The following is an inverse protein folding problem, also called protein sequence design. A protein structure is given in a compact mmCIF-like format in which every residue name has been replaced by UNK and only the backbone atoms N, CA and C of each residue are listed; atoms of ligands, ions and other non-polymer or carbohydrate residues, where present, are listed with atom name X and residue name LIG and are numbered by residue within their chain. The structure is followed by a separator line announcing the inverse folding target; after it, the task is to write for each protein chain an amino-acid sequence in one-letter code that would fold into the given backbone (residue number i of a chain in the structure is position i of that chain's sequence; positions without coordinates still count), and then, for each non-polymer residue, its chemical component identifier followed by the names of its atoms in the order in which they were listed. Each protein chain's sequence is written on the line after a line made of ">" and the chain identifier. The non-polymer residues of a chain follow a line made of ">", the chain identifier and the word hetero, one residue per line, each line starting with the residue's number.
data_IF_367112016243
#
_entry.id   IF_367112016243
#
_cell.length_a   1.000
_cell.length_b   1.000
_cell.length_c   1.000
_cell.angle_alpha   90.00
_cell.angle_beta   90.00
_cell.angle_gamma   90.00
#
_symmetry.space_group_name_H-M   'P 1'
#
loop_
_entity.id
_entity.type
_entity.pdbx_description
1 polymer ?
#
# COMPACT_ATOMS: atom_id res chain seq x y z
N UNK A 1 16.83 50.35 -28.11
CA UNK A 1 16.74 49.15 -26.68
C UNK A 1 15.70 48.86 -26.36
N UNK A 2 14.95 49.28 -26.30
CA UNK A 2 13.34 48.89 -25.64
C UNK A 2 12.16 48.12 -26.60
N UNK A 3 12.25 48.24 -27.76
CA UNK A 3 11.40 47.08 -28.59
C UNK A 3 12.40 45.55 -28.92
N UNK A 4 13.49 45.56 -28.32
CA UNK A 4 14.37 43.78 -28.23
C UNK A 4 13.81 43.48 -27.18
N UNK A 5 14.20 44.20 -26.17
CA UNK A 5 13.94 43.68 -24.69
C UNK A 5 12.07 42.99 -24.99
N UNK A 6 11.00 43.38 -25.42
CA UNK A 6 9.63 42.79 -25.15
C UNK A 6 10.00 41.53 -25.94
N UNK A 7 10.55 41.75 -27.20
CA UNK A 7 10.70 40.35 -28.31
C UNK A 7 11.25 39.52 -27.65
N UNK A 8 12.47 39.90 -26.55
CA UNK A 8 12.52 38.50 -26.35
C UNK A 8 11.98 38.12 -24.47
N UNK A 9 11.31 39.22 -24.54
CA UNK A 9 10.55 38.31 -23.02
C UNK A 9 9.36 37.69 -23.66
N UNK A 10 8.61 37.95 -24.48
CA UNK A 10 7.88 36.99 -25.26
C UNK A 10 8.31 35.53 -25.79
N UNK A 11 9.44 36.17 -26.72
CA UNK A 11 9.69 34.84 -26.88
C UNK A 11 10.09 34.01 -25.41
N UNK A 12 10.57 34.25 -24.69
CA UNK A 12 10.95 33.40 -23.43
C UNK A 12 9.81 32.92 -22.76
N UNK A 13 8.71 33.36 -22.51
CA UNK A 13 7.50 32.95 -22.03
C UNK A 13 6.71 32.09 -23.35
N UNK A 14 7.07 32.05 -24.53
CA UNK A 14 6.35 31.09 -25.43
C UNK A 14 7.21 29.25 -25.37
N UNK A 15 8.85 29.85 -24.69
CA UNK A 15 9.46 28.48 -24.58
C UNK A 15 9.38 27.50 -23.47
N UNK A 16 8.60 28.15 -22.62
CA UNK A 16 8.44 27.57 -21.36
C UNK A 16 7.59 27.17 -21.07
N UNK A 17 6.23 27.05 -22.30
CA UNK A 17 5.18 26.21 -22.66
C UNK A 17 4.72 24.79 -23.16
N UNK A 18 6.29 24.26 -23.11
CA UNK A 18 6.35 22.76 -23.97
C UNK A 18 7.52 22.04 -22.84
N UNK A 19 6.84 22.53 -21.65
CA UNK A 19 7.21 21.46 -20.43
C UNK A 19 6.45 20.86 -20.35
N UNK A 20 6.84 19.28 -20.12
CA UNK A 20 5.60 18.20 -20.44
C UNK A 20 5.26 18.14 -19.03
N UNK A 21 4.13 18.59 -18.84
CA UNK A 21 3.34 18.57 -17.61
C UNK A 21 3.31 17.26 -17.24
N UNK A 22 4.64 16.51 -16.46
CA UNK A 22 4.58 15.59 -15.35
C UNK A 22 3.26 15.62 -14.78
N UNK A 23 2.09 14.92 -15.43
CA UNK A 23 1.12 14.11 -14.69
C UNK A 23 1.43 13.85 -13.48
N UNK A 24 1.67 14.32 -12.42
CA UNK A 24 1.62 13.35 -11.02
C UNK A 24 0.16 13.10 -10.79
N UNK A 25 -0.52 13.08 -11.79
CA UNK A 25 -1.79 12.21 -11.31
C UNK A 25 -1.67 10.73 -11.49
N UNK A 26 -1.24 10.25 -10.30
CA UNK A 26 -1.30 8.47 -9.71
C UNK A 26 -2.40 8.14 -10.61
N UNK A 27 -1.99 7.64 -11.42
CA UNK A 27 -2.92 6.95 -11.91
C UNK A 27 -4.07 6.00 -11.29
N UNK A 28 -5.35 7.17 -11.02
CA UNK A 28 -6.60 6.63 -10.40
C UNK A 28 -7.39 5.69 -11.21
N UNK A 29 -7.04 4.60 -11.23
CA UNK A 29 -7.98 3.34 -12.06
C UNK A 29 -9.40 4.45 -12.62
N UNK A 30 -9.62 3.65 -13.83
CA UNK A 30 -11.31 4.26 -14.03
C UNK A 30 -12.15 3.73 -13.33
N UNK A 31 -12.79 4.42 -12.54
CA UNK A 31 -14.22 4.26 -11.19
C UNK A 31 -14.89 3.01 -11.87
N UNK A 32 -14.87 2.33 -12.80
CA UNK A 32 -15.71 1.14 -13.45
C UNK A 32 -14.37 0.18 -12.50
N UNK A 33 -14.44 0.20 -11.50
CA UNK A 33 -13.93 -1.20 -10.27
C UNK A 33 -14.99 -1.95 -10.60
N UNK A 34 -15.04 -3.13 -11.10
CA UNK A 34 -16.30 -4.28 -10.74
C UNK A 34 -15.35 -5.02 -9.71
N UNK A 35 -15.46 -4.33 -8.56
CA UNK A 35 -14.84 -4.38 -7.12
C UNK A 35 -15.38 -6.07 -6.76
N UNK A 36 -14.37 -7.11 -7.17
CA UNK A 36 -14.65 -8.43 -6.43
C UNK A 36 -13.78 -8.35 -5.41
N UNK A 37 -15.09 -8.40 -4.45
CA UNK A 37 -14.23 -8.09 -2.92
C UNK A 37 -13.64 -10.08 -3.22
N UNK A 38 -12.32 -10.05 -2.34
CA UNK A 38 -11.71 -11.57 -2.91
C UNK A 38 -12.62 -12.10 -1.64
N UNK A 39 -12.83 -13.44 -2.10
CA UNK A 39 -13.31 -14.43 -0.67
C UNK A 39 -12.50 -14.91 -0.27
N UNK A 40 -12.56 -15.54 1.02
CA UNK A 40 -12.19 -16.03 1.80
C UNK A 40 -10.57 -17.09 1.27
N UNK A 41 -10.97 -18.04 0.10
CA UNK A 41 -10.11 -18.46 -0.60
C UNK A 41 -9.06 -17.63 -1.10
N UNK A 42 -9.69 -17.12 -1.60
CA UNK A 42 -8.80 -15.74 -2.80
C UNK A 42 -7.87 -15.20 -2.11
N UNK A 43 -8.48 -14.75 -0.70
CA UNK A 43 -7.66 -14.04 0.16
C UNK A 43 -6.63 -15.38 0.64
N UNK A 44 -6.55 -16.10 1.58
CA UNK A 44 -6.05 -17.33 1.78
C UNK A 44 -5.16 -18.00 0.69
N UNK A 45 -4.90 -17.92 -0.49
CA UNK A 45 -4.25 -17.82 -1.52
C UNK A 45 -3.12 -16.70 -1.78
N UNK A 46 -3.32 -15.50 -1.78
CA UNK A 46 -2.86 -14.34 -2.11
C UNK A 46 -2.03 -14.17 -0.98
N UNK A 47 -2.58 -14.59 0.93
CA UNK A 47 -1.81 -14.18 1.86
C UNK A 47 -0.21 -15.15 1.77
N UNK A 48 -0.99 -16.53 1.83
CA UNK A 48 0.02 -17.58 1.61
C UNK A 48 1.12 -17.30 0.23
N UNK A 49 0.61 -17.23 -0.82
CA UNK A 49 1.73 -16.67 -2.27
C UNK A 49 2.65 -15.36 -1.48
N UNK A 50 2.33 -14.42 -1.28
CA UNK A 50 2.97 -13.64 -0.78
C UNK A 50 3.78 -13.61 0.55
N UNK A 51 3.44 -14.62 1.46
CA UNK A 51 4.43 -14.86 2.56
C UNK A 51 5.89 -15.65 1.98
N UNK A 52 5.32 -16.25 0.70
CA UNK A 52 6.04 -17.07 -0.28
C UNK A 52 7.30 -16.71 -0.97
N UNK A 53 6.96 -15.65 -1.59
CA UNK A 53 7.41 -14.44 -2.42
C UNK A 53 8.27 -13.33 -1.33
N UNK A 54 7.74 -13.19 -0.33
CA UNK A 54 8.60 -12.56 0.58
C UNK A 54 9.54 -12.96 2.46
N UNK A 55 9.74 -14.23 2.08
CA UNK A 55 9.93 -14.62 3.69
C UNK A 55 11.13 -13.92 4.22
N UNK A 56 11.71 -12.59 3.74
CA UNK A 56 12.66 -11.97 4.88
C UNK A 56 12.34 -10.94 5.16
N UNK A 57 10.86 -10.43 5.23
CA UNK A 57 10.18 -9.12 5.76
C UNK A 57 8.67 -10.14 6.08
N UNK A 58 8.21 -10.92 5.94
CA UNK A 58 6.59 -11.47 6.09
C UNK A 58 6.85 -12.30 7.12
N UNK A 59 6.20 -12.69 7.69
CA UNK A 59 5.61 -13.63 8.63
C UNK A 59 3.93 -13.73 8.65
N UNK A 60 3.56 -14.69 8.20
CA UNK A 60 2.00 -15.05 8.17
C UNK A 60 1.66 -15.77 9.20
N UNK A 61 0.58 -15.29 10.07
CA UNK A 61 0.26 -16.39 11.23
C UNK A 61 -1.14 -16.57 10.87
N UNK A 62 -1.63 -17.66 11.68
CA UNK A 62 -3.16 -18.14 12.52
C UNK A 62 -3.03 -17.48 13.75
N UNK A 63 -3.90 -16.13 13.95
CA UNK A 63 -4.15 -16.28 15.46
C UNK A 63 -5.40 -16.28 16.23
N UNK A 64 -6.01 -17.27 15.45
CA UNK A 64 -7.07 -18.05 15.74
C UNK A 64 -7.90 -18.51 14.82
N UNK A 65 -9.03 -19.48 15.29
CA UNK A 65 -10.05 -19.52 14.16
C UNK A 65 -11.70 -19.10 14.32
N UNK A 66 -11.83 -18.67 13.24
CA UNK A 66 -13.57 -18.51 13.55
C UNK A 66 -14.48 -19.31 14.40
N UNK A 67 -15.65 -19.94 14.30
CA UNK A 67 -17.04 -20.60 14.91
C UNK A 67 -16.86 -21.11 13.79
N UNK A 68 -17.09 -21.21 12.71
CA UNK A 68 -16.87 -22.32 11.38
C UNK A 68 -15.78 -22.77 11.00
N UNK A 69 -14.51 -22.53 11.66
CA UNK A 69 -13.16 -23.33 11.57
C UNK A 69 -12.65 -22.47 10.38
N UNK A 70 -12.78 -21.52 10.05
CA UNK A 70 -11.56 -20.85 9.37
C UNK A 70 -10.69 -19.41 9.40
N UNK A 71 -9.47 -19.87 9.67
CA UNK A 71 -8.65 -19.10 10.24
C UNK A 71 -8.55 -17.57 10.26
N UNK A 72 -8.09 -17.22 11.62
CA UNK A 72 -8.22 -16.22 11.77
C UNK A 72 -6.60 -15.64 10.87
N UNK A 73 -6.56 -15.14 10.26
CA UNK A 73 -4.97 -14.31 9.55
C UNK A 73 -4.50 -13.09 9.81
N UNK A 74 -2.90 -13.41 10.90
CA UNK A 74 -2.38 -12.30 10.42
C UNK A 74 -0.84 -12.13 9.69
N UNK A 75 -0.88 -10.87 9.19
CA UNK A 75 0.72 -10.66 8.32
C UNK A 75 1.24 -10.05 9.25
N UNK A 76 2.66 -10.29 9.62
CA UNK A 76 3.23 -9.19 10.20
C UNK A 76 4.85 -8.63 9.01
N UNK A 77 5.13 -7.54 9.20
CA UNK A 77 5.91 -7.00 8.09
C UNK A 77 6.83 -6.57 8.85
N UNK A 78 8.11 -6.68 8.60
CA UNK A 78 9.40 -6.33 9.67
C UNK A 78 10.47 -6.20 8.58
N UNK A 79 11.48 -4.62 8.62
CA UNK A 79 12.88 -5.76 8.45
C UNK A 79 13.16 -6.51 9.93
N UNK A 80 13.13 -7.77 9.48
CA UNK A 80 13.84 -8.48 11.03
C UNK A 80 15.23 -8.34 11.26
N UNK A 81 16.08 -7.87 10.13
CA UNK A 81 17.95 -7.47 10.38
C UNK A 81 18.06 -6.78 11.37
N UNK A 82 16.96 -5.89 11.40
CA UNK A 82 17.06 -4.45 11.96
C UNK A 82 16.38 -4.82 13.52
N UNK A 83 17.39 -4.73 14.78
CA UNK A 83 16.15 -4.62 15.86
C UNK A 83 15.64 -2.79 16.37
N UNK A 84 16.13 -1.79 15.93
CA UNK A 84 15.98 -0.93 15.80
C UNK A 84 16.15 0.33 15.12
N UNK A 85 15.42 0.96 14.69
CA UNK A 85 15.75 2.38 13.76
C UNK A 85 17.34 2.68 13.85
N UNK A 86 17.70 3.52 12.94
CA UNK A 86 18.95 4.44 12.61
C UNK A 86 19.47 5.37 13.74
N UNK A 87 18.23 5.59 14.21
CA UNK A 87 18.58 6.79 15.90
C UNK A 87 18.61 5.33 17.05
N UNK A 88 18.54 4.05 16.78
CA UNK A 88 18.78 3.63 18.16
C UNK A 88 17.61 3.49 18.77
N UNK A 89 16.37 4.21 18.62
CA UNK A 89 14.95 3.85 19.42
C UNK A 89 14.09 3.21 18.41
N UNK A 90 13.66 2.44 19.31
CA UNK A 90 11.92 0.82 18.77
C UNK A 90 11.73 1.72 17.54
N UNK A 91 11.38 0.52 16.66
CA UNK A 91 10.74 0.41 15.86
C UNK A 91 9.36 0.90 16.06
N UNK A 92 8.52 1.74 15.29
CA UNK A 92 6.68 1.63 15.42
C UNK A 92 6.47 0.21 15.37
N UNK A 93 5.09 -0.12 15.86
CA UNK A 93 4.84 -1.03 15.99
C UNK A 93 3.23 -0.63 15.11
N UNK A 94 2.60 -0.36 14.50
CA UNK A 94 1.12 -0.48 13.73
C UNK A 94 0.28 -1.12 13.51
N UNK A 95 -0.85 -1.46 14.26
CA UNK A 95 -1.74 -2.18 14.38
C UNK A 95 -2.94 -2.39 13.20
N UNK A 96 -3.58 -2.52 12.08
CA UNK A 96 -4.04 -2.65 11.12
C UNK A 96 -5.20 -3.46 11.28
N UNK A 97 -6.36 -3.53 11.11
CA UNK A 97 -7.31 -4.53 10.88
C UNK A 97 -9.03 -4.57 10.37
N UNK A 98 -9.54 -5.22 9.50
CA UNK A 98 -10.76 -5.34 8.84
C UNK A 98 -11.42 -6.19 9.13
N UNK A 99 -12.73 -6.38 8.50
CA UNK A 99 -13.39 -7.56 8.13
C UNK A 99 -14.04 -7.86 9.77
N UNK A 100 -13.87 -6.96 10.68
CA UNK A 100 -14.37 -7.37 11.85
C UNK A 100 -16.68 -7.14 11.94
N UNK A 101 -16.98 -6.07 10.85
CA UNK A 101 -18.48 -6.78 10.43
C UNK A 101 -18.38 -7.53 8.94
N UNK A 102 -18.89 -8.50 8.91
CA UNK A 102 -19.18 -9.29 7.63
C UNK A 102 -18.97 -8.44 6.54
N UNK A 103 -20.25 -7.49 6.57
CA UNK A 103 -20.34 -6.78 5.51
C UNK A 103 -19.64 -5.42 5.13
N UNK A 104 -18.80 -5.43 6.06
CA UNK A 104 -18.07 -3.79 5.42
C UNK A 104 -16.85 -3.93 4.58
N UNK A 105 -17.40 -4.83 3.75
CA UNK A 105 -15.96 -5.49 2.59
C UNK A 105 -14.57 -3.96 2.42
N UNK A 106 -14.65 -2.72 2.45
CA UNK A 106 -13.76 -2.12 1.96
C UNK A 106 -12.43 -1.96 3.55
N UNK A 107 -13.25 -2.13 4.57
CA UNK A 107 -12.02 -2.86 5.45
C UNK A 107 -11.26 -4.03 5.16
N UNK A 108 -11.60 -4.87 4.79
CA UNK A 108 -11.01 -5.89 3.96
C UNK A 108 -10.01 -5.81 2.96
N UNK A 109 -10.77 -4.89 2.30
CA UNK A 109 -9.66 -4.63 0.86
C UNK A 109 -8.29 -3.58 1.61
N UNK A 110 -8.67 -2.61 2.21
CA UNK A 110 -7.68 -1.92 2.53
C UNK A 110 -6.36 -2.16 3.32
N UNK A 111 -6.55 -3.32 4.06
CA UNK A 111 -5.29 -4.35 4.63
C UNK A 111 -5.09 -5.26 3.30
N UNK A 112 -5.72 -5.20 2.47
CA UNK A 112 -4.85 -6.24 0.99
C UNK A 112 -3.91 -5.02 0.49
N UNK A 113 -4.47 -4.20 0.14
CA UNK A 113 -4.08 -2.95 -0.37
C UNK A 113 -2.83 -2.14 0.14
N UNK A 114 -2.79 -2.36 1.48
CA UNK A 114 -1.59 -1.69 2.03
C UNK A 114 0.04 -3.11 2.02
N UNK A 115 -0.46 -4.52 1.65
CA UNK A 115 0.66 -5.21 0.92
C UNK A 115 1.58 -4.79 -0.05
N UNK A 116 0.85 -3.80 -1.18
CA UNK A 116 1.54 -3.24 -2.07
C UNK A 116 2.35 -2.38 -1.68
N UNK A 117 2.12 -1.57 -0.87
CA UNK A 117 2.87 -0.44 -0.54
C UNK A 117 4.44 -0.54 0.86
N UNK A 118 3.92 -2.00 1.65
CA UNK A 118 5.06 -1.80 2.82
C UNK A 118 6.58 -2.28 2.29
N UNK A 119 7.34 -2.10 2.11
CA UNK A 119 8.67 -2.53 1.66
C UNK A 119 9.56 -1.74 2.77
N UNK A 120 9.18 -0.98 3.69
CA UNK A 120 10.35 -0.25 4.68
C UNK A 120 9.87 0.60 5.91
N UNK A 121 8.67 -0.25 6.09
CA UNK A 121 8.50 0.10 8.09
C UNK A 121 7.16 -1.19 8.09
N UNK A 122 7.52 -1.50 10.01
CA UNK A 122 7.23 -2.39 10.25
C UNK A 122 5.57 -2.21 10.39
N UNK A 123 4.27 -3.13 9.94
CA UNK A 123 3.72 -2.96 9.62
C UNK A 123 2.47 -4.35 10.18
N UNK A 124 1.80 -4.22 11.11
CA UNK A 124 0.99 -5.88 11.83
C UNK A 124 -0.42 -5.78 11.43
N UNK A 125 -0.61 -6.71 10.13
CA UNK A 125 -2.12 -6.81 9.74
C UNK A 125 -2.88 -7.52 10.30
N UNK A 126 -4.03 -7.59 10.93
CA UNK A 126 -4.58 -8.67 11.66
C UNK A 126 -6.11 -8.49 10.76
N UNK A 127 -6.38 -9.86 11.02
CA UNK A 127 -7.80 -10.18 10.59
C UNK A 127 -8.71 -11.29 11.22
N UNK A 128 -9.91 -11.01 11.68
CA UNK A 128 -11.07 -11.76 11.96
C UNK A 128 -11.64 -12.47 10.53
#
# INVERSE_FOLDING_TARGET
>A
MRRWIATILVASFALASVSPAVSAQISQPDIIQEHWYPSYATLTLDLNAWADEHPDIVNLLVVGETELGRNLWMLQISDWSLEAKPDGTAKEVVYIDGGHHGNEHLGTELGLSLQSITSRGGLMVSRM
#
